data_IF_297084151084
#
_entry.id   IF_297084151084
#
_cell.length_a   1.000
_cell.length_b   1.000
_cell.length_c   1.000
_cell.angle_alpha   90.00
_cell.angle_beta   90.00
_cell.angle_gamma   90.00
#
_symmetry.space_group_name_H-M   'P 1'
#
loop_
_entity.id
_entity.type
_entity.pdbx_description
1 polymer ?
#
# COMPACT_ATOMS: atom_id res chain seq x y z
N UNK A 1 -75.52 43.68 -2.92
CA UNK A 1 -76.20 44.78 -3.20
C UNK A 1 -74.66 45.64 -3.58
N UNK A 2 -74.63 45.66 -4.71
CA UNK A 2 -74.21 46.86 -5.96
C UNK A 2 -71.69 47.28 -5.30
N UNK A 3 -71.63 46.42 -7.00
CA UNK A 3 -70.36 47.00 -6.82
C UNK A 3 -70.56 48.68 -7.55
N UNK A 4 -69.38 49.22 -7.70
CA UNK A 4 -69.00 49.48 -8.76
C UNK A 4 -67.13 49.85 -9.09
N UNK A 5 -66.80 49.14 -9.94
CA UNK A 5 -65.19 49.22 -10.86
C UNK A 5 -65.13 50.66 -11.64
N UNK A 6 -64.12 51.11 -11.18
CA UNK A 6 -63.01 52.09 -12.31
C UNK A 6 -62.14 52.26 -11.67
N UNK A 7 -60.55 52.72 -12.45
CA UNK A 7 -60.21 52.15 -13.35
C UNK A 7 -58.40 51.91 -13.62
N UNK A 8 -58.13 51.42 -14.40
CA UNK A 8 -57.49 51.44 -15.85
C UNK A 8 -56.11 52.46 -15.72
N UNK A 9 -55.72 51.80 -16.35
CA UNK A 9 -53.82 52.35 -17.13
C UNK A 9 -52.93 51.87 -15.71
N UNK A 10 -51.63 51.24 -16.32
CA UNK A 10 -50.89 51.42 -17.73
C UNK A 10 -50.06 50.02 -18.06
N UNK A 11 -50.14 49.91 -19.33
CA UNK A 11 -48.81 49.23 -19.78
C UNK A 11 -47.97 49.61 -19.45
N UNK A 12 -46.61 49.05 -18.74
CA UNK A 12 -45.38 49.20 -19.52
C UNK A 12 -44.78 48.03 -19.37
N UNK A 13 -44.34 47.36 -20.75
CA UNK A 13 -43.41 46.13 -20.90
C UNK A 13 -41.97 47.34 -20.54
N UNK A 14 -41.39 45.97 -19.60
CA UNK A 14 -39.97 46.42 -19.74
C UNK A 14 -39.40 44.41 -19.72
N UNK A 15 -39.61 43.70 -20.71
CA UNK A 15 -38.62 42.73 -20.53
C UNK A 15 -37.11 42.91 -20.82
N UNK A 16 -36.77 42.61 -19.48
CA UNK A 16 -35.39 42.92 -18.97
C UNK A 16 -34.99 41.64 -18.74
N UNK A 17 -35.03 40.88 -20.23
CA UNK A 17 -34.13 39.55 -20.08
C UNK A 17 -32.45 39.95 -20.10
N UNK A 18 -32.29 40.02 -18.92
CA UNK A 18 -30.85 39.74 -18.24
C UNK A 18 -30.27 38.34 -18.99
N UNK A 19 -29.17 38.59 -19.74
CA UNK A 19 -28.34 37.26 -20.36
C UNK A 19 -27.10 37.13 -19.48
N UNK A 20 -27.04 35.35 -19.28
CA UNK A 20 -25.67 34.72 -18.53
C UNK A 20 -25.39 34.78 -17.39
N UNK A 21 -25.88 34.07 -16.67
CA UNK A 21 -25.32 33.28 -15.38
C UNK A 21 -24.82 31.61 -15.35
N UNK A 22 -24.75 31.16 -16.31
CA UNK A 22 -25.44 29.66 -17.15
C UNK A 22 -23.89 29.09 -17.62
N UNK A 23 -22.50 29.88 -17.63
CA UNK A 23 -21.10 29.77 -18.09
C UNK A 23 -19.99 29.32 -17.07
N UNK A 24 -20.14 29.88 -15.52
CA UNK A 24 -18.93 29.52 -14.98
C UNK A 24 -18.85 28.18 -13.82
N UNK A 25 -20.38 27.76 -13.80
CA UNK A 25 -20.36 26.56 -12.91
C UNK A 25 -20.13 25.39 -13.83
N UNK A 26 -19.87 25.03 -14.39
CA UNK A 26 -19.69 24.02 -15.51
C UNK A 26 -18.40 23.46 -15.26
N UNK A 27 -16.75 24.94 -15.36
CA UNK A 27 -15.61 24.99 -15.07
C UNK A 27 -15.05 24.60 -13.64
N UNK A 28 -16.05 24.64 -12.96
CA UNK A 28 -15.75 24.43 -11.35
C UNK A 28 -16.19 23.04 -10.66
N UNK A 29 -16.40 22.53 -11.32
CA UNK A 29 -17.00 20.98 -11.26
C UNK A 29 -16.17 19.78 -11.64
N UNK A 30 -14.99 20.38 -12.65
CA UNK A 30 -13.61 19.28 -13.28
C UNK A 30 -12.96 18.61 -12.35
N UNK A 31 -12.65 19.72 -11.30
CA UNK A 31 -11.77 19.72 -10.44
C UNK A 31 -11.81 18.41 -8.72
N UNK A 32 -13.11 17.77 -8.85
CA UNK A 32 -13.39 16.97 -7.89
C UNK A 32 -13.71 15.46 -7.91
N UNK A 33 -12.67 14.87 -8.82
CA UNK A 33 -13.00 13.52 -8.95
C UNK A 33 -11.63 12.85 -9.53
N UNK A 34 -10.45 13.38 -8.54
CA UNK A 34 -9.24 12.95 -8.58
C UNK A 34 -9.48 11.72 -8.04
N UNK A 35 -9.11 10.61 -8.00
CA UNK A 35 -9.61 8.94 -7.19
C UNK A 35 -9.05 8.97 -5.72
N UNK A 36 -9.76 9.21 -4.82
CA UNK A 36 -8.79 9.73 -3.23
C UNK A 36 -8.02 7.65 -3.12
N UNK A 37 -6.64 8.46 -3.58
CA UNK A 37 -5.98 7.34 -3.18
C UNK A 37 -5.78 6.88 -1.83
N UNK A 38 -6.02 5.70 -1.29
CA UNK A 38 -6.83 4.80 -0.05
C UNK A 38 -5.16 4.28 0.74
N UNK A 39 -4.45 4.56 -0.25
CA UNK A 39 -2.57 5.00 0.20
C UNK A 39 -2.34 6.13 -0.20
N UNK A 40 -1.49 6.73 0.80
CA UNK A 40 -0.87 8.16 0.87
C UNK A 40 0.68 8.21 -0.08
N UNK A 41 1.19 8.78 -0.79
CA UNK A 41 2.19 8.51 -1.98
C UNK A 41 3.12 8.55 -0.46
N UNK A 42 3.78 9.65 0.68
CA UNK A 42 4.48 9.71 1.29
C UNK A 42 4.14 8.55 2.39
N UNK A 43 3.26 7.97 2.38
CA UNK A 43 3.43 6.45 3.22
C UNK A 43 4.38 5.34 2.61
N UNK A 44 3.77 5.31 1.27
CA UNK A 44 4.31 3.97 0.76
C UNK A 44 6.30 4.43 0.53
N UNK A 45 6.61 5.64 0.61
CA UNK A 45 7.87 5.47 0.27
C UNK A 45 8.37 5.61 2.02
N UNK A 46 7.73 5.72 2.80
CA UNK A 46 8.53 5.92 4.53
C UNK A 46 8.37 3.71 4.43
N UNK A 47 8.05 3.45 3.93
CA UNK A 47 7.39 2.09 4.13
C UNK A 47 8.62 1.57 3.27
N UNK A 48 8.47 2.12 2.07
CA UNK A 48 9.46 1.48 1.15
C UNK A 48 10.86 1.73 1.97
N UNK A 49 11.32 3.10 2.02
CA UNK A 49 12.82 3.34 3.04
C UNK A 49 13.08 2.79 4.56
N UNK A 50 11.62 2.25 5.28
CA UNK A 50 11.88 1.17 6.13
C UNK A 50 12.15 -0.09 5.96
N UNK A 51 11.72 -0.61 4.78
CA UNK A 51 11.73 -1.91 4.42
C UNK A 51 13.22 -2.01 3.82
N UNK A 52 13.72 -1.33 3.13
CA UNK A 52 14.96 -1.18 2.16
C UNK A 52 16.11 -1.03 3.88
N UNK A 53 15.62 0.19 4.78
CA UNK A 53 16.84 0.07 6.23
C UNK A 53 17.13 -0.97 6.63
N UNK A 54 15.98 -1.75 6.76
CA UNK A 54 15.89 -2.88 8.03
C UNK A 54 16.51 -4.29 6.92
N UNK A 55 16.68 -4.29 5.62
CA UNK A 55 17.21 -5.20 4.79
C UNK A 55 19.08 -4.54 4.54
N UNK A 56 19.17 -2.99 4.67
CA UNK A 56 20.52 -2.88 4.75
C UNK A 56 20.88 -3.10 6.11
N UNK A 57 20.61 -3.34 6.81
CA UNK A 57 20.92 -3.50 8.69
C UNK A 57 21.30 -5.00 8.42
N UNK A 58 20.55 -5.27 7.71
CA UNK A 58 20.73 -7.30 7.86
C UNK A 58 22.47 -7.72 7.03
N UNK A 59 22.96 -6.72 6.08
CA UNK A 59 23.69 -6.79 5.22
C UNK A 59 24.95 -7.78 5.91
N UNK A 60 25.53 -7.24 7.09
CA UNK A 60 26.67 -7.69 7.60
C UNK A 60 26.40 -8.83 7.99
N UNK A 61 25.19 -9.20 8.75
CA UNK A 61 24.85 -10.44 9.59
C UNK A 61 24.81 -11.60 8.17
N UNK A 62 24.01 -11.11 7.36
CA UNK A 62 24.09 -11.88 5.72
C UNK A 62 25.50 -12.21 5.16
N UNK A 63 26.55 -11.43 4.96
CA UNK A 63 27.78 -11.47 4.87
C UNK A 63 28.60 -12.82 5.76
N UNK A 64 28.69 -12.86 6.99
CA UNK A 64 29.35 -13.52 7.99
C UNK A 64 28.61 -14.67 7.43
N UNK A 65 27.25 -14.89 7.42
CA UNK A 65 26.49 -15.94 6.95
C UNK A 65 26.95 -17.05 5.65
N UNK A 66 27.19 -16.18 5.16
CA UNK A 66 27.81 -16.25 3.61
C UNK A 66 28.86 -17.01 3.60
N UNK A 67 29.90 -16.39 4.22
CA UNK A 67 30.97 -16.72 4.21
C UNK A 67 31.39 -17.52 4.94
N UNK A 68 30.98 -18.05 5.75
CA UNK A 68 31.11 -18.94 6.47
C UNK A 68 30.44 -20.35 6.16
N UNK A 69 29.69 -20.24 5.12
CA UNK A 69 29.27 -21.28 3.87
C UNK A 69 29.97 -21.61 3.19
N UNK A 70 30.65 -20.94 2.66
CA UNK A 70 31.41 -20.98 1.39
C UNK A 70 32.89 -22.64 1.64
N UNK A 71 32.24 -23.23 0.41
CA UNK A 71 33.23 -24.35 0.51
C UNK A 71 34.50 -23.92 0.49
N UNK A 72 35.67 -24.38 1.52
CA UNK A 72 37.11 -24.04 1.93
C UNK A 72 37.87 -24.35 0.27
N UNK A 73 37.44 -24.79 -0.34
CA UNK A 73 37.80 -25.34 -1.61
C UNK A 73 37.89 -24.24 -2.68
N UNK A 74 36.57 -23.49 -2.55
CA UNK A 74 36.21 -22.56 -3.36
C UNK A 74 37.27 -21.54 -3.25
N UNK A 75 36.87 -21.20 -1.76
CA UNK A 75 38.07 -19.52 -1.30
C UNK A 75 39.26 -19.98 -1.41
N UNK A 76 40.18 -21.45 -1.67
CA UNK A 76 41.89 -21.50 -2.06
C UNK A 76 41.42 -20.99 -3.52
N UNK A 77 40.83 -21.37 -3.88
CA UNK A 77 41.07 -21.58 -5.76
C UNK A 77 41.23 -19.97 -5.81
N UNK A 78 39.93 -19.14 -5.75
CA UNK A 78 40.09 -17.97 -5.83
C UNK A 78 40.34 -16.37 -5.17
N UNK A 79 41.08 -17.45 -4.01
CA UNK A 79 41.11 -15.99 -2.83
C UNK A 79 40.51 -15.78 -2.19
N UNK A 80 41.00 -15.00 -1.01
CA UNK A 80 39.76 -14.78 0.29
C UNK A 80 39.29 -13.35 -0.15
N UNK A 81 40.57 -12.19 -0.92
CA UNK A 81 39.87 -10.94 -1.22
C UNK A 81 38.74 -10.79 -2.42
N UNK A 82 39.19 -11.91 -3.04
CA UNK A 82 38.10 -12.20 -4.50
C UNK A 82 37.14 -12.61 -3.91
N UNK A 83 37.11 -13.81 -3.18
CA UNK A 83 35.50 -14.46 -2.31
C UNK A 83 34.80 -13.22 -1.88
N UNK A 84 35.25 -12.28 -0.76
CA UNK A 84 34.69 -11.56 -0.35
C UNK A 84 34.28 -10.11 -0.74
N UNK A 85 35.07 -9.83 -2.36
CA UNK A 85 34.58 -9.30 -3.07
C UNK A 85 32.96 -9.66 -3.99
N UNK A 86 33.12 -11.01 -4.34
CA UNK A 86 32.17 -11.60 -5.27
C UNK A 86 30.75 -11.92 -4.03
N UNK A 87 31.03 -11.98 -2.96
CA UNK A 87 30.00 -12.05 -1.73
C UNK A 87 29.13 -10.60 -1.76
N UNK A 88 30.10 -9.72 -1.52
CA UNK A 88 29.38 -8.39 -1.66
C UNK A 88 28.77 -7.85 -2.87
N UNK A 89 29.44 -8.26 -4.25
CA UNK A 89 28.61 -7.87 -5.35
C UNK A 89 27.42 -8.72 -5.83
N UNK A 90 27.69 -9.99 -4.61
CA UNK A 90 26.29 -11.04 -5.27
C UNK A 90 24.91 -10.32 -3.97
N UNK A 91 25.43 -9.98 -2.49
CA UNK A 91 24.37 -9.14 -2.02
C UNK A 91 23.90 -7.86 -2.23
N UNK A 92 25.07 -7.41 -2.52
CA UNK A 92 24.18 -5.74 -3.66
C UNK A 92 23.47 -6.12 -5.12
N UNK A 93 23.49 -7.03 -6.02
CA UNK A 93 22.47 -7.32 -6.42
C UNK A 93 21.27 -8.27 -6.07
N UNK A 94 21.61 -8.83 -4.96
CA UNK A 94 19.99 -9.23 -3.88
C UNK A 94 19.54 -8.16 -3.65
N UNK A 95 19.86 -7.45 -2.69
CA UNK A 95 19.23 -5.97 -2.27
C UNK A 95 18.46 -5.17 -3.25
N UNK A 96 19.46 -5.09 -4.82
CA UNK A 96 18.44 -4.29 -5.82
C UNK A 96 17.23 -5.45 -6.31
N UNK A 97 17.28 -5.82 -6.64
CA UNK A 97 16.08 -6.96 -6.93
C UNK A 97 15.59 -7.61 -5.81
N UNK A 98 15.90 -7.30 -4.30
CA UNK A 98 14.59 -7.52 -3.48
C UNK A 98 13.69 -6.22 -3.49
N UNK A 99 14.71 -4.94 -3.55
CA UNK A 99 13.81 -3.75 -3.85
C UNK A 99 13.34 -3.10 -4.74
N UNK A 100 13.43 -3.92 -6.25
CA UNK A 100 12.59 -3.87 -7.13
C UNK A 100 11.18 -4.85 -6.90
N UNK A 101 11.67 -5.89 -6.68
CA UNK A 101 10.14 -6.61 -6.59
C UNK A 101 9.43 -5.79 -4.80
N UNK A 102 10.00 -5.34 -4.29
CA UNK A 102 9.25 -4.85 -3.37
C UNK A 102 8.35 -3.55 -3.64
N UNK A 103 8.82 -2.90 -4.73
CA UNK A 103 8.39 -1.68 -5.11
C UNK A 103 7.46 -2.27 -5.98
N UNK A 104 7.46 -3.43 -6.72
CA UNK A 104 6.46 -3.72 -7.65
C UNK A 104 5.31 -4.19 -6.89
N UNK A 105 5.56 -5.27 -5.70
CA UNK A 105 4.58 -5.24 -4.82
C UNK A 105 3.66 -4.14 -4.26
N UNK A 106 4.16 -2.91 -3.59
CA UNK A 106 3.73 -2.19 -3.42
C UNK A 106 2.37 -1.28 -3.83
N UNK A 107 3.31 -1.52 -5.53
CA UNK A 107 2.68 -0.84 -6.27
C UNK A 107 1.16 -1.74 -7.13
N UNK A 108 1.72 -2.90 -6.78
CA UNK A 108 0.20 -4.02 -7.00
C UNK A 108 -0.30 -3.87 -5.59
N UNK A 109 -0.13 -3.79 -4.81
CA UNK A 109 -0.94 -3.38 -3.16
C UNK A 109 -1.90 -2.12 -3.58
N UNK A 110 -0.85 -0.95 -4.06
CA UNK A 110 -1.78 -0.05 -4.27
C UNK A 110 -2.93 -0.06 -5.54
N UNK A 111 -2.52 -0.74 -6.29
CA UNK A 111 -3.27 -0.82 -7.31
C UNK A 111 -4.88 -1.88 -7.36
N UNK A 112 -4.43 -2.96 -6.16
CA UNK A 112 -5.34 -3.40 -5.57
C UNK A 112 -6.30 -2.55 -4.77
N UNK A 113 -5.68 -1.95 -3.98
CA UNK A 113 -6.85 -0.46 -3.68
C UNK A 113 -7.56 0.00 -3.90
N UNK A 114 -7.20 0.49 -5.27
CA UNK A 114 -7.84 1.26 -6.26
C UNK A 114 -9.00 0.69 -7.01
N UNK A 115 -8.97 -0.89 -7.26
CA UNK A 115 -9.99 -1.69 -7.78
C UNK A 115 -10.77 -2.27 -7.28
N UNK A 116 -10.24 -2.56 -6.19
CA UNK A 116 -11.07 -3.82 -5.31
C UNK A 116 -11.74 -3.27 -4.14
N UNK A 117 -10.57 -2.80 -3.49
CA UNK A 117 -11.61 -1.77 -1.95
C UNK A 117 -10.90 -0.48 -1.83
N UNK A 118 -11.24 0.29 -2.22
CA UNK A 118 -11.13 2.03 -2.09
C UNK A 118 -11.60 2.64 -0.45
N UNK A 119 -11.56 1.63 0.51
CA UNK A 119 -11.93 1.89 2.18
C UNK A 119 -10.64 2.20 2.31
N UNK A 120 -10.18 3.26 2.72
CA UNK A 120 -9.10 3.76 3.03
C UNK A 120 -8.94 3.47 4.76
N UNK A 121 -8.21 2.82 5.68
CA UNK A 121 -8.35 2.48 6.85
C UNK A 121 -7.45 4.44 7.77
N UNK A 122 -8.51 5.32 8.39
CA UNK A 122 -7.86 6.59 8.34
C UNK A 122 -7.21 5.94 9.92
N UNK A 123 -5.72 5.62 10.04
CA UNK A 123 -5.29 5.89 11.35
C UNK A 123 -4.71 7.40 11.89
N UNK A 124 -5.73 7.63 12.85
CA UNK A 124 -4.83 9.46 13.44
C UNK A 124 -6.60 10.14 13.61
N UNK A 125 -6.63 10.48 14.80
CA UNK A 125 -7.23 11.80 14.99
C UNK A 125 -6.50 13.27 14.74
N UNK A 126 -7.60 13.89 14.57
CA UNK A 126 -6.86 15.28 14.12
C UNK A 126 -5.80 16.41 13.53
N UNK A 127 -4.51 15.48 13.98
CA UNK A 127 -3.15 16.19 13.32
C UNK A 127 -2.21 15.02 12.60
N UNK A 128 -2.72 13.66 11.84
CA UNK A 128 -2.17 12.99 10.79
C UNK A 128 -2.74 11.89 10.05
N UNK A 129 -3.63 12.62 9.37
CA UNK A 129 -4.23 12.00 8.50
C UNK A 129 -3.00 10.83 7.63
N UNK A 130 -2.70 10.02 7.69
CA UNK A 130 -2.27 8.70 7.44
C UNK A 130 -2.92 7.87 7.32
N UNK A 131 -3.51 8.05 5.52
CA UNK A 131 -4.43 6.69 4.76
C UNK A 131 -3.84 5.17 4.38
N UNK A 132 -3.86 4.62 5.41
CA UNK A 132 -2.75 3.15 4.87
C UNK A 132 -4.02 2.43 4.71
N UNK A 133 -4.06 1.70 3.17
CA UNK A 133 -4.80 0.43 2.97
C UNK A 133 -4.55 -0.78 3.13
N UNK A 134 -5.79 -1.86 2.80
CA UNK A 134 -6.08 -2.95 3.77
C UNK A 134 -4.34 -3.51 2.99
N UNK A 135 -4.46 -3.68 1.88
CA UNK A 135 -3.42 -4.48 0.52
C UNK A 135 -1.89 -3.93 1.36
N UNK A 136 -1.89 -2.73 1.55
CA UNK A 136 -0.42 -2.52 2.23
C UNK A 136 0.05 -2.51 3.39
N UNK A 137 -1.12 -2.44 4.53
CA UNK A 137 -0.58 -2.79 5.31
C UNK A 137 -0.61 -4.72 5.58
N UNK A 138 -1.40 -5.67 4.39
CA UNK A 138 -1.05 -6.53 4.63
C UNK A 138 0.42 -7.54 4.52
N UNK A 139 0.57 -6.34 3.35
CA UNK A 139 2.32 -6.59 2.86
C UNK A 139 3.13 -6.30 3.65
N UNK A 140 2.93 -5.18 4.76
CA UNK A 140 3.82 -4.42 5.63
C UNK A 140 3.52 -5.62 6.88
N UNK A 141 2.88 -5.86 7.09
CA UNK A 141 2.65 -6.96 8.43
C UNK A 141 3.23 -8.27 8.25
N UNK A 142 3.12 -8.79 6.73
CA UNK A 142 3.56 -9.76 6.43
C UNK A 142 4.56 -9.76 6.54
N UNK A 143 5.99 -8.89 6.35
CA UNK A 143 7.31 -8.97 5.82
C UNK A 143 7.48 -8.27 7.26
N UNK A 144 7.55 -7.07 8.08
CA UNK A 144 8.14 -6.57 8.99
C UNK A 144 8.67 -7.29 10.31
N UNK A 145 7.75 -8.39 10.29
CA UNK A 145 7.94 -9.57 11.64
C UNK A 145 8.83 -10.67 11.11
N UNK A 146 8.83 -10.83 9.87
CA UNK A 146 9.78 -11.61 9.61
C UNK A 146 11.29 -10.70 9.59
N UNK A 147 11.07 -10.04 8.68
CA UNK A 147 13.03 -9.16 9.10
C UNK A 147 12.99 -8.93 10.45
N UNK A 148 12.11 -8.68 11.17
CA UNK A 148 13.03 -8.08 12.42
C UNK A 148 13.21 -9.40 13.23
N UNK A 149 12.10 -10.57 12.94
CA UNK A 149 12.63 -11.45 13.88
C UNK A 149 13.89 -12.19 13.22
N UNK A 150 14.47 -12.18 11.59
CA UNK A 150 15.41 -12.31 11.27
C UNK A 150 16.77 -11.51 11.67
N UNK A 151 16.35 -10.50 12.22
CA UNK A 151 17.33 -9.58 12.59
C UNK A 151 17.89 -9.42 13.99
N UNK A 152 17.16 -9.65 14.96
CA UNK A 152 17.02 -10.40 16.14
C UNK A 152 17.41 -11.70 16.83
N UNK A 153 17.13 -13.07 15.61
CA UNK A 153 17.58 -14.42 15.71
C UNK A 153 18.75 -14.55 15.08
N UNK A 154 18.95 -13.69 14.02
CA UNK A 154 20.10 -14.29 13.29
C UNK A 154 19.77 -14.92 12.11
N UNK A 155 18.98 -15.47 12.22
CA UNK A 155 18.81 -16.75 11.25
C UNK A 155 16.61 -16.36 10.56
N UNK A 156 16.84 -17.03 9.42
CA UNK A 156 15.32 -17.07 8.68
C UNK A 156 14.00 -18.04 9.21
N UNK A 157 13.15 -17.78 9.93
CA UNK A 157 12.99 -19.22 10.48
C UNK A 157 12.30 -19.94 9.49
N UNK A 158 12.41 -21.19 9.81
CA UNK A 158 11.91 -22.71 8.90
C UNK A 158 10.54 -22.16 8.12
N UNK A 159 10.74 -22.54 6.94
CA UNK A 159 9.66 -22.00 5.57
C UNK A 159 8.39 -22.73 6.43
N UNK A 160 8.26 -23.62 6.85
CA UNK A 160 6.63 -24.07 7.45
C UNK A 160 6.50 -22.73 8.79
N UNK A 161 7.42 -22.11 9.58
CA UNK A 161 7.01 -21.67 10.60
C UNK A 161 6.57 -19.99 9.78
N UNK A 162 7.68 -19.53 8.91
CA UNK A 162 7.56 -18.89 7.95
C UNK A 162 5.94 -18.17 7.40
N UNK A 163 5.48 -19.55 7.18
CA UNK A 163 4.35 -19.63 6.57
C UNK A 163 3.15 -19.54 7.18
N UNK A 164 3.26 -20.27 8.71
CA UNK A 164 1.92 -20.13 9.53
C UNK A 164 1.83 -18.50 10.29
N UNK A 165 2.85 -17.71 10.33
CA UNK A 165 3.45 -16.70 10.80
C UNK A 165 2.11 -15.75 9.72
N UNK A 166 2.62 -15.78 8.43
CA UNK A 166 2.25 -15.12 7.10
C UNK A 166 0.52 -14.98 7.64
N UNK A 167 0.48 -16.63 7.45
CA UNK A 167 -1.48 -16.72 7.47
C UNK A 167 -1.80 -16.45 8.95
N UNK A 168 -1.10 -16.37 10.03
CA UNK A 168 -1.62 -16.02 11.06
C UNK A 168 -1.92 -14.55 11.04
N UNK A 169 -1.01 -13.73 10.62
CA UNK A 169 -0.94 -12.15 10.31
C UNK A 169 -2.17 -12.15 9.34
N UNK A 170 -1.83 -12.29 8.38
CA UNK A 170 -3.07 -12.57 7.03
C UNK A 170 -4.62 -12.68 7.64
N UNK A 171 -4.53 -13.79 8.63
CA UNK A 171 -6.22 -13.45 9.38
C UNK A 171 -6.30 -12.91 10.10
N UNK A 172 -5.78 -12.25 11.03
CA UNK A 172 -5.65 -11.15 11.75
C UNK A 172 -5.88 -10.09 11.38
N UNK A 173 -5.19 -9.43 10.17
CA UNK A 173 -5.61 -8.31 9.48
C UNK A 173 -7.16 -8.48 8.90
N UNK A 174 -7.47 -9.60 8.19
CA UNK A 174 -8.80 -9.75 7.72
C UNK A 174 -9.56 -10.05 9.20
N UNK A 175 -9.21 -10.39 10.07
CA UNK A 175 -9.90 -10.26 10.93
C UNK A 175 -10.23 -8.80 11.71
N UNK A 176 -9.64 -7.66 12.11
CA UNK A 176 -9.09 -6.52 12.52
C UNK A 176 -10.37 -5.94 11.39
N UNK A 177 -10.14 -5.93 10.11
CA UNK A 177 -10.44 -5.61 8.72
C UNK A 177 -12.76 -6.25 8.67
N UNK A 178 -12.75 -7.30 9.70
CA UNK A 178 -14.11 -7.59 9.19
C UNK A 178 -15.43 -6.86 9.34
N UNK A 179 -15.32 -5.82 10.25
CA UNK A 179 -16.60 -4.74 9.62
C UNK A 179 -16.35 -3.94 8.89
N UNK A 180 -14.99 -3.37 8.18
CA UNK A 180 -15.32 -2.77 6.73
C UNK A 180 -15.62 -3.78 5.74
N UNK A 181 -14.82 -5.13 6.14
CA UNK A 181 -15.35 -6.10 4.41
C UNK A 181 -17.02 -6.49 5.02
N UNK A 182 -17.63 -6.66 6.18
CA UNK A 182 -19.53 -6.80 6.26
C UNK A 182 -19.76 -5.39 5.36
N UNK A 183 -19.27 -4.29 5.56
CA UNK A 183 -19.92 -3.28 5.04
C UNK A 183 -20.11 -3.26 3.76
N UNK A 184 -18.93 -3.87 2.36
CA UNK A 184 -18.77 -4.13 1.17
C UNK A 184 -19.68 -5.41 0.29
N UNK A 185 -20.07 -6.34 1.05
CA UNK A 185 -21.11 -7.50 1.12
C UNK A 185 -20.20 -8.56 0.70
N UNK A 186 -20.54 -9.52 0.74
CA UNK A 186 -20.37 -11.08 0.91
C UNK A 186 -19.19 -11.60 0.26
N UNK A 187 -19.87 -11.14 -1.23
CA UNK A 187 -19.05 -11.43 -2.46
C UNK A 187 -17.57 -10.55 -2.83
N UNK A 188 -17.95 -9.35 -2.38
CA UNK A 188 -16.43 -9.15 -2.24
C UNK A 188 -15.39 -8.88 -1.63
N UNK A 189 -16.43 -9.20 -0.07
CA UNK A 189 -15.03 -9.34 0.91
C UNK A 189 -14.56 -10.97 0.84
N UNK A 190 -14.91 -12.11 0.28
CA UNK A 190 -14.55 -13.35 -0.24
C UNK A 190 -13.32 -12.90 -1.64
N UNK A 191 -13.46 -11.92 -2.37
CA UNK A 191 -12.39 -11.60 -3.39
C UNK A 191 -11.43 -10.83 -2.46
N UNK A 192 -11.76 -9.98 -1.77
CA UNK A 192 -10.31 -9.55 -0.62
C UNK A 192 -9.75 -10.27 -0.12
N UNK A 193 -10.06 -11.15 0.35
CA UNK A 193 -9.56 -12.25 1.61
C UNK A 193 -8.85 -13.22 0.65
N UNK A 194 -9.21 -13.49 -0.65
CA UNK A 194 -8.74 -14.19 -1.33
C UNK A 194 -7.48 -13.39 -1.88
N UNK A 195 -7.16 -12.43 -2.38
CA UNK A 195 -6.55 -11.51 -2.84
C UNK A 195 -5.32 -11.48 -1.97
N UNK A 196 -5.52 -11.15 -0.61
CA UNK A 196 -4.93 -10.74 0.79
C UNK A 196 -4.31 -11.87 0.98
N UNK A 197 -4.69 -13.15 0.99
CA UNK A 197 -4.02 -14.26 1.24
C UNK A 197 -2.87 -15.12 0.07
N UNK A 198 -3.61 -14.96 -1.52
CA UNK A 198 -2.33 -14.89 -2.16
C UNK A 198 -1.73 -13.69 -2.15
N UNK A 199 -1.41 -12.60 -1.81
CA UNK A 199 -0.31 -11.79 -1.92
C UNK A 199 0.08 -12.31 -0.53
N UNK A 200 0.10 -12.20 0.48
CA UNK A 200 0.50 -12.88 1.38
C UNK A 200 1.27 -14.21 1.28
N UNK A 201 0.84 -15.03 0.84
CA UNK A 201 1.83 -16.26 0.13
C UNK A 201 2.65 -16.04 -0.68
N UNK A 202 2.31 -15.40 -1.67
CA UNK A 202 3.36 -15.12 -2.86
C UNK A 202 5.05 -14.00 -1.94
N UNK A 203 4.23 -13.64 -0.98
CA UNK A 203 5.96 -12.63 -0.59
C UNK A 203 6.42 -13.32 0.31
N UNK A 204 5.49 -14.44 1.02
CA UNK A 204 5.77 -15.35 1.73
C UNK A 204 7.29 -16.01 1.21
N UNK A 205 7.01 -16.25 -0.02
CA UNK A 205 7.80 -17.46 -0.81
C UNK A 205 9.74 -16.10 -0.74
N UNK A 206 9.58 -15.40 -1.05
CA UNK A 206 10.89 -14.38 -0.89
C UNK A 206 11.25 -13.74 0.54
#
# INVERSE_FOLDING_TARGET
MTIPYRGLAADHNHSESRPTTRSDSAALQADQSAPQRATSSTVKWIVYLLLVGVMLARLPQTQGMVEDGLPQEQVAELGRELAGVAVSLALMVGIVAFSIIMALYLSLATALERHVHPASYSIGGHYAFVRIGLFTTIVLCSILPIQVWALIAGELPNTPVRLAAVALICTAVLFAARRALIACGARRAVVVAATAITLGLLVSVF
#
